data_IF_897103059495
#
_entry.id   IF_897103059495
#
_cell.length_a   1.000
_cell.length_b   1.000
_cell.length_c   1.000
_cell.angle_alpha   90.00
_cell.angle_beta   90.00
_cell.angle_gamma   90.00
#
_symmetry.space_group_name_H-M   'P 1'
#
loop_
_entity.id
_entity.type
_entity.pdbx_description
1 polymer ?
#
# COMPACT_ATOMS: atom_id res chain seq x y z
N UNK A 1 -1.79 -8.89 -22.31
CA UNK A 1 -1.65 -8.43 -20.61
C UNK A 1 -2.11 -10.23 -20.20
N UNK A 2 -1.12 -10.90 -19.22
CA UNK A 2 -1.66 -11.89 -18.61
C UNK A 2 -2.54 -11.30 -17.44
N UNK A 3 -3.71 -11.89 -17.70
CA UNK A 3 -4.93 -11.77 -17.04
C UNK A 3 -4.59 -12.41 -15.71
N UNK A 4 -3.87 -11.81 -14.51
CA UNK A 4 -3.18 -12.29 -13.38
C UNK A 4 -4.74 -13.20 -12.41
N UNK A 5 -4.92 -14.36 -12.97
CA UNK A 5 -6.00 -15.15 -12.43
C UNK A 5 -6.28 -14.56 -10.53
N UNK A 6 -7.17 -14.15 -9.74
CA UNK A 6 -7.17 -14.13 -8.79
C UNK A 6 -7.13 -15.37 -7.88
N UNK A 7 -6.15 -15.08 -6.33
CA UNK A 7 -6.39 -16.11 -5.44
C UNK A 7 -7.93 -15.85 -4.67
N UNK A 8 -8.13 -16.86 -4.88
CA UNK A 8 -9.54 -17.29 -3.80
C UNK A 8 -9.46 -18.27 -2.74
N UNK A 9 -9.78 -17.86 -1.49
CA UNK A 9 -9.41 -18.23 -0.19
C UNK A 9 -11.33 -18.05 0.48
N UNK A 10 -11.91 -19.74 0.45
CA UNK A 10 -13.19 -19.61 0.75
C UNK A 10 -13.03 -20.51 2.07
N UNK A 11 -14.67 -19.89 3.23
CA UNK A 11 -14.44 -20.59 4.28
C UNK A 11 -16.14 -20.83 4.65
N UNK A 12 -16.24 -22.07 5.61
CA UNK A 12 -17.46 -22.29 5.80
C UNK A 12 -18.11 -21.47 6.20
N UNK A 13 -17.70 -20.17 6.94
CA UNK A 13 -18.43 -19.34 7.33
C UNK A 13 -17.77 -18.31 8.07
N UNK A 14 -18.38 -17.06 8.11
CA UNK A 14 -17.93 -15.72 8.84
C UNK A 14 -16.93 -15.43 9.44
N UNK A 15 -16.39 -16.37 10.43
CA UNK A 15 -16.07 -16.19 11.68
C UNK A 15 -14.72 -16.92 11.18
N UNK A 16 -14.29 -17.33 10.19
CA UNK A 16 -13.20 -18.29 9.37
C UNK A 16 -12.69 -17.66 8.09
N UNK A 17 -13.50 -16.42 8.14
CA UNK A 17 -12.96 -15.23 7.09
C UNK A 17 -12.50 -14.01 7.92
N UNK A 18 -13.15 -13.81 9.21
CA UNK A 18 -12.34 -13.20 10.05
C UNK A 18 -11.55 -13.45 10.60
N UNK A 19 -11.08 -14.76 11.12
CA UNK A 19 -9.54 -15.08 11.64
C UNK A 19 -8.55 -15.23 10.55
N UNK A 20 -8.90 -15.48 9.13
CA UNK A 20 -7.84 -15.45 8.07
C UNK A 20 -7.63 -13.94 7.89
N UNK A 21 -8.35 -13.28 7.91
CA UNK A 21 -8.50 -11.77 7.19
C UNK A 21 -7.20 -11.05 8.03
N UNK A 22 -7.52 -11.30 9.69
CA UNK A 22 -6.87 -10.92 10.77
C UNK A 22 -5.23 -11.58 10.34
N UNK A 23 -5.20 -12.69 10.32
CA UNK A 23 -3.72 -13.87 10.40
C UNK A 23 -3.27 -12.96 9.00
N UNK A 24 -3.80 -12.84 7.95
CA UNK A 24 -3.33 -11.76 7.03
C UNK A 24 -2.82 -10.83 7.41
N UNK A 25 -3.34 -9.66 7.76
CA UNK A 25 -2.86 -8.20 8.12
C UNK A 25 -2.04 -8.62 8.83
N UNK A 26 -1.75 -9.30 10.15
CA UNK A 26 -0.65 -9.54 10.97
C UNK A 26 0.61 -9.93 9.99
N UNK A 27 0.19 -10.64 8.89
CA UNK A 27 1.41 -10.96 8.06
C UNK A 27 1.80 -10.03 7.07
N UNK A 28 1.03 -9.74 6.81
CA UNK A 28 1.73 -8.01 6.45
C UNK A 28 1.83 -7.14 6.97
N UNK A 29 1.81 -6.73 8.14
CA UNK A 29 2.26 -5.85 9.33
C UNK A 29 3.50 -6.63 9.29
N UNK A 30 4.10 -7.71 10.24
CA UNK A 30 5.47 -8.05 9.75
C UNK A 30 6.35 -8.19 9.15
N UNK A 31 5.97 -9.03 7.82
CA UNK A 31 6.12 -8.93 6.62
C UNK A 31 7.21 -7.16 6.03
N UNK A 32 5.81 -6.11 6.24
CA UNK A 32 6.61 -4.14 6.33
C UNK A 32 7.41 -3.99 7.73
N UNK A 33 7.53 -4.43 8.71
CA UNK A 33 8.04 -4.21 9.96
C UNK A 33 9.28 -4.87 10.34
N UNK A 34 9.22 -5.85 9.97
CA UNK A 34 10.33 -7.21 10.57
C UNK A 34 11.16 -7.74 9.27
N UNK A 35 10.22 -7.98 8.03
CA UNK A 35 10.72 -8.23 7.00
C UNK A 35 10.83 -9.64 6.94
N UNK A 36 9.92 -10.41 7.90
CA UNK A 36 9.41 -12.10 8.00
C UNK A 36 8.54 -11.70 8.25
N UNK A 37 7.52 -13.39 8.51
CA UNK A 37 6.42 -13.55 8.91
C UNK A 37 6.04 -14.93 10.42
N UNK A 38 7.30 -14.64 10.26
CA UNK A 38 7.53 -15.91 11.32
C UNK A 38 7.48 -15.05 13.30
N UNK A 39 6.45 -15.78 13.82
CA UNK A 39 6.05 -15.06 15.13
C UNK A 39 7.66 -14.98 16.14
N UNK A 40 8.63 -16.22 15.71
CA UNK A 40 9.34 -16.44 16.80
C UNK A 40 10.70 -15.14 16.48
N UNK A 41 11.19 -15.11 15.10
CA UNK A 41 12.01 -14.21 14.25
C UNK A 41 11.46 -12.72 14.67
N UNK A 42 10.52 -12.47 14.80
CA UNK A 42 9.35 -10.75 14.97
C UNK A 42 9.75 -10.63 16.47
N UNK A 43 9.68 -11.77 17.32
CA UNK A 43 9.55 -11.47 19.15
C UNK A 43 11.54 -11.48 19.30
N UNK A 44 12.37 -12.36 18.37
CA UNK A 44 13.51 -12.00 18.96
C UNK A 44 14.18 -10.74 18.30
N UNK A 45 13.70 -10.07 17.17
CA UNK A 45 14.12 -8.82 16.59
C UNK A 45 13.44 -7.70 17.68
N UNK A 46 12.20 -8.09 17.88
CA UNK A 46 11.67 -7.33 18.96
C UNK A 46 12.51 -6.83 20.12
N UNK A 47 13.21 -7.88 20.86
CA UNK A 47 13.93 -8.15 22.18
C UNK A 47 15.54 -7.41 21.38
N UNK A 48 15.54 -7.32 20.20
CA UNK A 48 17.40 -6.99 20.10
C UNK A 48 17.99 -8.02 19.52
N UNK A 49 17.66 -9.26 20.15
CA UNK A 49 18.38 -10.44 19.76
C UNK A 49 18.46 -10.77 18.39
N UNK A 50 17.58 -10.55 17.58
CA UNK A 50 18.21 -10.89 16.21
C UNK A 50 18.12 -9.47 15.49
N UNK A 51 18.76 -9.12 14.22
CA UNK A 51 18.69 -8.28 13.28
C UNK A 51 17.39 -8.80 12.37
N UNK A 52 16.44 -7.28 11.90
CA UNK A 52 15.85 -7.51 11.01
C UNK A 52 16.80 -8.43 9.16
N UNK A 53 16.50 -9.12 8.69
CA UNK A 53 16.76 -9.77 7.95
C UNK A 53 16.36 -8.55 6.51
N UNK A 54 17.71 -8.92 5.89
CA UNK A 54 18.00 -7.81 4.53
C UNK A 54 17.36 -8.59 2.79
N UNK A 55 16.35 -8.23 2.61
CA UNK A 55 15.81 -8.72 1.26
C UNK A 55 17.52 -8.62 0.29
N UNK A 56 17.61 -9.57 -0.08
CA UNK A 56 18.72 -9.66 -1.40
C UNK A 56 17.67 -9.57 -2.45
N UNK A 57 18.60 -8.66 -3.32
CA UNK A 57 18.17 -8.12 -4.68
C UNK A 57 17.62 -8.90 -5.66
N UNK A 58 17.74 -10.20 -5.31
CA UNK A 58 16.60 -11.10 -6.58
C UNK A 58 15.22 -10.77 -5.95
N UNK A 59 15.04 -10.39 -5.28
CA UNK A 59 13.59 -10.29 -4.08
C UNK A 59 13.25 -9.19 -4.25
N UNK A 60 13.33 -7.99 -5.34
CA UNK A 60 12.74 -6.57 -5.49
C UNK A 60 10.92 -6.56 -5.94
N UNK A 61 10.28 -6.43 -5.59
CA UNK A 61 8.94 -5.86 -6.59
C UNK A 61 8.12 -7.29 -7.08
N UNK A 62 8.59 -7.88 -7.76
CA UNK A 62 7.84 -9.10 -8.08
C UNK A 62 7.77 -10.20 -7.73
N UNK A 63 9.19 -10.33 -6.04
CA UNK A 63 9.04 -11.12 -5.34
C UNK A 63 8.52 -11.18 -3.80
N UNK A 64 7.85 -10.32 -3.82
CA UNK A 64 7.14 -9.86 -2.46
C UNK A 64 6.10 -10.33 -2.47
N UNK A 65 5.19 -10.58 -3.53
CA UNK A 65 3.98 -11.08 -3.83
C UNK A 65 4.54 -12.51 -4.59
N UNK A 66 5.49 -13.20 -4.81
CA UNK A 66 6.09 -14.61 -5.02
C UNK A 66 6.40 -15.11 -3.75
N UNK A 67 7.49 -14.34 -2.46
CA UNK A 67 7.84 -14.78 -1.38
C UNK A 67 7.02 -15.56 -0.55
N UNK A 68 5.71 -15.04 -0.77
CA UNK A 68 4.26 -15.44 0.05
C UNK A 68 3.63 -16.56 -0.80
N UNK A 69 4.02 -16.65 -2.21
CA UNK A 69 3.17 -17.22 -3.00
C UNK A 69 4.13 -18.65 -3.40
N UNK A 70 5.40 -18.71 -2.39
CA UNK A 70 6.22 -19.87 -3.16
C UNK A 70 6.76 -20.75 -1.95
N UNK A 71 5.97 -20.29 -0.91
CA UNK A 71 5.63 -21.12 0.58
C UNK A 71 4.47 -22.40 -0.41
N UNK A 72 4.00 -21.89 -1.45
CA UNK A 72 3.31 -23.37 -2.06
C UNK A 72 4.12 -24.09 -3.47
N UNK A 73 5.01 -25.20 -2.81
CA UNK A 73 4.42 -25.92 -3.42
C UNK A 73 5.90 -26.52 -3.86
N UNK A 74 6.37 -27.86 -3.10
CA UNK A 74 7.57 -28.96 -3.45
C UNK A 74 7.27 -29.68 -4.67
N UNK A 75 8.24 -30.28 -5.39
CA UNK A 75 8.53 -31.39 -5.79
C UNK A 75 8.05 -31.71 -7.50
N UNK A 76 9.45 -31.95 -8.17
CA UNK A 76 9.51 -32.63 -9.57
C UNK A 76 8.70 -31.94 -11.11
N UNK A 77 9.65 -31.64 -11.92
CA UNK A 77 10.55 -32.39 -12.47
C UNK A 77 10.99 -32.08 -13.95
N UNK A 78 12.26 -32.02 -14.10
CA UNK A 78 12.89 -32.21 -15.55
C UNK A 78 12.44 -31.53 -16.93
N UNK A 79 13.55 -31.62 -17.52
CA UNK A 79 13.49 -31.23 -19.32
C UNK A 79 12.98 -29.88 -19.62
N UNK A 80 14.03 -29.10 -20.32
CA UNK A 80 15.09 -29.11 -21.21
C UNK A 80 15.98 -28.20 -22.18
N UNK A 81 17.15 -27.70 -22.15
CA UNK A 81 17.42 -27.37 -23.22
C UNK A 81 17.00 -26.77 -24.81
N UNK A 82 17.50 -25.73 -25.20
CA UNK A 82 17.69 -25.40 -26.91
C UNK A 82 17.57 -23.72 -27.07
N UNK A 83 18.71 -23.22 -27.34
CA UNK A 83 18.67 -21.78 -27.39
C UNK A 83 18.34 -21.56 -29.06
N UNK A 84 17.91 -20.64 -29.53
CA UNK A 84 18.35 -20.17 -30.85
C UNK A 84 18.78 -18.46 -31.02
N UNK A 85 19.66 -18.11 -31.64
CA UNK A 85 20.33 -17.37 -32.02
C UNK A 85 20.02 -16.43 -33.53
N UNK A 86 19.51 -15.35 -33.35
CA UNK A 86 19.94 -14.67 -34.78
C UNK A 86 19.55 -13.26 -34.89
N UNK A 87 20.62 -12.24 -34.55
CA UNK A 87 21.41 -11.37 -36.34
C UNK A 87 20.09 -10.80 -36.82
N UNK A 88 20.87 -9.63 -37.33
CA UNK A 88 21.16 -8.31 -38.08
C UNK A 88 19.59 -8.11 -38.72
N UNK A 89 19.24 -7.06 -39.92
CA UNK A 89 20.57 -5.89 -40.07
C UNK A 89 19.52 -4.57 -40.14
N UNK A 90 19.63 -3.47 -40.32
CA UNK A 90 19.61 -2.40 -40.51
C UNK A 90 19.61 -2.34 -41.86
N UNK A 91 18.84 -0.88 -42.46
CA UNK A 91 18.95 -0.17 -43.21
C UNK A 91 18.79 1.22 -43.37
N UNK A 92 19.64 2.23 -43.53
CA UNK A 92 19.79 4.06 -43.86
C UNK A 92 19.31 4.53 -45.41
N UNK A 93 19.26 5.71 -44.99
CA UNK A 93 19.53 6.86 -45.94
C UNK A 93 19.32 8.23 -45.26
N UNK A 94 20.61 9.19 -45.27
CA UNK A 94 21.48 9.88 -46.07
C UNK A 94 20.63 10.82 -46.75
N UNK A 95 20.81 11.67 -46.64
CA UNK A 95 22.38 12.95 -46.41
C UNK A 95 21.84 14.52 -46.75
N UNK A 96 22.37 15.31 -47.12
CA UNK A 96 23.68 15.58 -46.17
C UNK A 96 24.02 17.74 -46.36
N UNK A 97 25.64 17.50 -45.52
CA UNK A 97 26.67 18.83 -46.48
C UNK A 97 25.80 20.16 -46.12
N UNK A 98 26.34 21.31 -45.59
CA UNK A 98 28.02 21.38 -45.79
C UNK A 98 28.47 22.79 -44.69
N UNK A 99 29.47 22.41 -43.58
CA UNK A 99 30.81 22.72 -43.49
C UNK A 99 31.07 24.37 -43.66
N UNK A 100 32.01 24.99 -42.54
CA UNK A 100 33.60 25.61 -42.84
C UNK A 100 33.75 25.91 -41.40
N UNK A 101 34.54 25.69 -41.14
CA UNK A 101 35.90 25.87 -40.00
C UNK A 101 37.08 27.09 -40.58
N UNK A 102 37.81 27.56 -39.49
CA UNK A 102 38.37 27.15 -38.50
C UNK A 102 38.87 28.03 -37.20
N UNK A 103 39.43 27.78 -36.01
CA UNK A 103 40.60 28.19 -35.63
C UNK A 103 41.13 29.43 -35.34
N UNK A 104 42.15 29.75 -34.02
CA UNK A 104 42.80 30.18 -33.23
C UNK A 104 43.13 30.82 -32.30
N UNK A 105 43.56 30.22 -30.95
CA UNK A 105 43.87 31.43 -29.75
C UNK A 105 45.16 32.25 -29.75
N UNK A 106 45.44 32.93 -28.71
CA UNK A 106 45.33 32.88 -27.53
C UNK A 106 46.00 34.25 -26.66
N UNK A 107 45.80 34.76 -25.41
CA UNK A 107 46.90 35.33 -24.34
C UNK A 107 46.63 36.35 -24.08
N UNK A 108 47.13 36.56 -22.23
CA UNK A 108 47.82 37.17 -21.42
C UNK A 108 47.28 38.64 -21.22
N UNK A 109 47.40 38.96 -19.46
CA UNK A 109 47.09 39.93 -19.04
C UNK A 109 47.90 40.02 -17.65
N UNK A 110 49.02 41.21 -17.36
CA UNK A 110 49.85 41.26 -16.31
C UNK A 110 49.81 41.70 -14.96
N UNK A 111 50.92 41.36 -14.59
CA UNK A 111 51.02 42.24 -12.92
C UNK A 111 51.14 43.65 -13.07
N UNK A 112 50.84 44.58 -12.06
CA UNK A 112 51.52 44.37 -10.50
C UNK A 112 51.22 45.82 -9.92
N UNK A 113 51.43 44.98 -7.95
CA UNK A 113 52.03 46.34 -7.23
C UNK A 113 51.61 47.90 -6.85
N UNK A 114 51.07 48.07 -5.76
CA UNK A 114 51.27 48.84 -5.02
C UNK A 114 51.48 48.41 -3.61
N UNK A 115 52.54 49.32 -3.13
CA UNK A 115 53.02 49.19 -1.73
C UNK A 115 53.28 49.48 -0.15
N UNK A 116 53.34 49.32 1.10
CA UNK A 116 53.14 49.05 2.05
C UNK A 116 53.05 50.16 2.89
N UNK A 117 52.38 50.20 4.05
CA UNK A 117 53.28 50.42 4.99
C UNK A 117 52.11 50.44 6.26
N UNK A 118 52.08 49.72 7.32
CA UNK A 118 51.67 49.98 8.72
C UNK A 118 50.97 49.32 9.66
N UNK A 119 51.76 49.07 10.85
CA UNK A 119 52.03 48.42 11.89
C UNK A 119 51.23 46.88 12.15
N UNK A 120 52.48 46.47 12.80
CA UNK A 120 52.30 45.24 14.21
C UNK A 120 51.58 45.68 15.58
N UNK A 121 50.06 44.81 15.55
CA UNK A 121 49.33 44.57 17.32
C UNK A 121 48.92 43.37 16.95
N UNK A 122 49.95 42.41 18.05
CA UNK A 122 49.42 41.33 18.24
C UNK A 122 48.11 40.68 18.68
N UNK A 123 47.10 40.33 18.06
CA UNK A 123 45.82 39.78 18.60
C UNK A 123 46.28 38.28 18.97
N UNK A 124 45.58 37.61 20.00
CA UNK A 124 45.45 36.51 20.19
C UNK A 124 43.99 35.60 19.66
N UNK A 125 44.64 34.81 18.49
CA UNK A 125 43.78 33.40 17.85
C UNK A 125 42.33 32.91 17.56
N UNK A 126 42.17 33.94 16.98
CA UNK A 126 41.20 34.09 16.14
C UNK A 126 40.62 32.43 15.51
N UNK A 127 41.59 31.52 16.00
CA UNK A 127 41.01 30.09 15.81
C UNK A 127 40.45 29.02 16.79
N UNK A 128 40.24 29.52 17.65
CA UNK A 128 39.51 28.50 18.76
C UNK A 128 38.36 29.00 19.00
N UNK A 129 37.45 29.96 18.53
CA UNK A 129 36.38 30.22 18.23
C UNK A 129 35.41 30.21 17.14
N UNK A 130 36.77 29.44 15.91
CA UNK A 130 35.85 28.72 14.87
C UNK A 130 35.97 27.13 14.56
N UNK A 131 36.90 26.79 15.59
CA UNK A 131 36.75 25.43 15.74
C UNK A 131 36.01 25.07 16.22
N UNK A 132 35.38 25.64 17.79
CA UNK A 132 34.16 25.30 18.49
C UNK A 132 33.03 25.54 18.18
N UNK A 133 32.45 26.21 17.12
CA UNK A 133 31.35 26.57 16.60
C UNK A 133 31.38 25.78 15.25
N UNK A 134 32.42 25.06 14.65
CA UNK A 134 32.33 23.59 13.76
C UNK A 134 32.18 22.69 14.30
N UNK A 135 32.38 22.54 15.43
CA UNK A 135 31.88 21.06 16.47
C UNK A 135 30.53 21.14 17.37
N UNK A 136 30.50 22.16 17.40
CA UNK A 136 28.52 22.12 17.62
C UNK A 136 27.53 22.36 16.32
N UNK A 137 28.09 22.34 15.50
CA UNK A 137 27.18 22.13 14.05
C UNK A 137 27.15 20.63 13.38
N UNK A 138 28.85 20.07 14.32
CA UNK A 138 28.41 18.47 13.77
C UNK A 138 27.93 17.36 14.69
N UNK A 139 27.14 17.83 15.37
CA UNK A 139 26.35 17.28 16.17
C UNK A 139 24.65 17.15 16.21
N UNK A 140 24.00 17.62 15.43
CA UNK A 140 22.88 18.14 15.14
C UNK A 140 22.21 17.50 13.69
N UNK A 141 22.82 16.43 13.12
CA UNK A 141 22.31 15.57 12.03
C UNK A 141 22.52 14.22 11.78
N UNK A 142 21.82 14.17 13.07
CA UNK A 142 21.11 12.82 12.98
C UNK A 142 20.26 12.67 12.09
N UNK A 143 20.40 11.86 10.82
CA UNK A 143 19.33 12.11 10.52
C UNK A 143 18.38 10.95 10.89
N UNK A 144 17.14 11.56 12.39
CA UNK A 144 16.24 10.17 12.48
C UNK A 144 15.93 9.35 11.36
N UNK A 145 16.30 8.53 11.67
CA UNK A 145 15.88 7.04 11.02
C UNK A 145 14.62 7.08 11.05
N UNK A 146 14.00 7.14 9.79
CA UNK A 146 12.96 7.27 9.74
C UNK A 146 12.24 5.96 9.55
N UNK A 147 11.02 6.20 10.62
CA UNK A 147 10.35 4.91 11.26
C UNK A 147 9.24 3.86 10.45
N UNK A 148 9.85 2.74 10.47
CA UNK A 148 9.00 2.22 9.32
C UNK A 148 7.35 1.31 9.39
N UNK A 149 6.44 2.20 9.09
CA UNK A 149 5.20 2.49 9.48
C UNK A 149 4.52 1.27 8.54
N UNK A 150 3.58 0.68 8.72
CA UNK A 150 2.55 -0.17 8.31
C UNK A 150 1.69 0.72 7.32
N UNK A 151 1.32 0.73 5.97
CA UNK A 151 0.38 1.59 5.74
C UNK A 151 -0.87 1.12 4.88
N UNK A 152 -1.86 0.95 5.62
CA UNK A 152 -3.39 -0.13 5.18
C UNK A 152 -4.14 1.00 4.79
N UNK A 153 -4.93 0.36 3.74
CA UNK A 153 -6.38 1.41 3.40
C UNK A 153 -7.28 0.27 3.56
N UNK A 154 -8.32 0.80 4.48
CA UNK A 154 -9.43 0.15 4.46
C UNK A 154 -11.07 0.34 3.96
N UNK A 155 -11.60 -0.23 3.55
CA UNK A 155 -13.53 0.17 3.24
C UNK A 155 -14.14 -0.20 4.26
N UNK A 156 -15.49 0.73 4.33
CA UNK A 156 -16.49 0.42 5.08
C UNK A 156 -17.33 -0.69 5.37
N UNK A 157 -18.59 -0.72 6.03
CA UNK A 157 -19.48 -1.28 5.39
C UNK A 157 -19.66 -2.83 6.50
N UNK A 158 -19.47 -4.19 6.33
CA UNK A 158 -19.19 -5.37 6.87
C UNK A 158 -17.79 -5.79 7.04
N UNK A 159 -16.87 -4.91 6.19
CA UNK A 159 -15.39 -5.31 6.36
C UNK A 159 -15.17 -4.87 7.82
N UNK A 160 -15.51 -3.77 8.80
CA UNK A 160 -15.34 -3.30 9.91
C UNK A 160 -15.66 -4.56 10.69
N UNK A 161 -16.80 -5.20 10.42
CA UNK A 161 -17.36 -6.15 11.55
C UNK A 161 -16.29 -7.47 11.35
N UNK A 162 -15.82 -7.52 10.25
CA UNK A 162 -14.73 -8.76 9.98
C UNK A 162 -14.03 -8.69 10.88
N UNK A 163 -13.52 -6.87 10.81
CA UNK A 163 -11.68 -6.29 11.55
C UNK A 163 -12.42 -6.65 12.73
N UNK A 164 -13.66 -6.34 13.58
CA UNK A 164 -13.82 -6.23 15.00
C UNK A 164 -13.49 -8.11 15.42
N UNK A 165 -14.06 -8.48 14.90
CA UNK A 165 -14.62 -9.74 15.26
C UNK A 165 -13.20 -10.84 15.11
N UNK A 166 -12.30 -10.32 14.00
CA UNK A 166 -10.91 -11.05 13.53
C UNK A 166 -9.57 -10.41 14.47
N UNK A 167 -9.37 -9.16 14.16
CA UNK A 167 -8.68 -8.54 14.54
C UNK A 167 -8.49 -8.22 15.90
N UNK A 168 -9.04 -7.39 16.83
CA UNK A 168 -9.27 -6.66 18.06
C UNK A 168 -8.82 -8.31 18.68
N UNK A 169 -9.05 -9.21 18.57
CA UNK A 169 -9.10 -10.72 19.44
C UNK A 169 -7.47 -11.27 19.23
N UNK A 170 -6.38 -10.25 18.84
CA UNK A 170 -5.42 -10.47 18.59
C UNK A 170 -4.34 -9.51 18.53
N UNK A 171 -4.66 -8.15 19.35
CA UNK A 171 -4.21 -7.20 19.62
C UNK A 171 -2.69 -7.13 20.31
N UNK A 172 -2.36 -8.49 20.95
CA UNK A 172 -0.69 -8.60 21.40
C UNK A 172 0.00 -9.03 20.31
N UNK A 173 -0.65 -9.29 18.68
CA UNK A 173 0.49 -9.75 17.53
C UNK A 173 0.65 -8.18 16.70
N UNK A 174 0.13 -7.13 16.91
CA UNK A 174 -0.39 -5.74 16.43
C UNK A 174 0.17 -4.63 17.07
N UNK A 175 1.21 -4.17 16.02
CA UNK A 175 1.85 -2.59 16.72
C UNK A 175 1.09 -1.55 16.23
N UNK A 176 0.34 -1.29 17.04
CA UNK A 176 -0.64 -0.19 16.51
C UNK A 176 0.11 0.98 16.49
N UNK A 177 0.88 1.45 17.12
CA UNK A 177 1.99 2.72 16.89
C UNK A 177 2.51 2.69 15.66
N UNK A 178 2.59 1.66 15.16
CA UNK A 178 3.27 1.84 13.64
C UNK A 178 2.40 1.80 12.48
N UNK A 179 1.14 1.93 12.83
CA UNK A 179 -0.02 1.89 11.80
C UNK A 179 -0.42 3.20 11.34
N UNK A 180 -0.21 3.58 10.19
CA UNK A 180 -1.08 4.49 9.12
C UNK A 180 -2.04 3.98 8.74
N UNK A 181 -3.26 4.49 9.19
CA UNK A 181 -4.72 3.75 8.78
C UNK A 181 -5.60 4.38 8.03
N UNK A 182 -5.57 4.47 6.46
CA UNK A 182 -6.19 5.40 5.49
C UNK A 182 -7.73 4.67 5.47
N UNK A 183 -8.88 5.44 4.26
CA UNK A 183 -9.88 4.82 4.09
C UNK A 183 -9.96 4.67 2.32
N UNK A 184 -10.22 3.92 1.97
CA UNK A 184 -10.46 3.49 0.41
C UNK A 184 -11.61 4.30 -0.25
N UNK A 185 -12.55 4.42 0.71
CA UNK A 185 -13.53 5.56 0.49
C UNK A 185 -14.47 6.36 1.87
N UNK A 186 -14.84 7.25 1.84
CA UNK A 186 -16.19 8.03 2.59
C UNK A 186 -16.86 8.44 2.13
N UNK A 187 -18.40 8.05 2.69
CA UNK A 187 -19.73 8.98 2.32
C UNK A 187 -19.35 10.26 3.40
N UNK A 188 -19.54 11.59 2.63
CA UNK A 188 -19.96 13.06 2.89
C UNK A 188 -21.10 13.17 3.89
N UNK A 189 -20.57 12.53 5.03
CA UNK A 189 -21.87 12.47 6.15
C UNK A 189 -21.19 12.90 7.63
N UNK A 190 -21.76 13.21 8.61
CA UNK A 190 -21.20 13.34 9.81
C UNK A 190 -20.72 12.52 10.41
N UNK A 191 -20.18 12.04 11.33
CA UNK A 191 -19.07 11.50 11.60
C UNK A 191 -19.96 10.14 12.81
N UNK A 192 -21.10 11.14 13.25
CA UNK A 192 -22.25 10.29 14.36
C UNK A 192 -23.40 8.80 13.37
N UNK A 193 -23.10 9.52 11.80
CA UNK A 193 -23.96 8.63 11.05
C UNK A 193 -23.58 7.48 11.05
N UNK A 194 -24.48 6.71 10.64
CA UNK A 194 -24.19 5.01 10.95
C UNK A 194 -23.19 5.07 9.46
N UNK A 195 -23.85 5.67 7.90
CA UNK A 195 -23.29 5.87 6.77
C UNK A 195 -21.46 6.06 6.65
N UNK A 196 -21.41 7.09 7.66
CA UNK A 196 -19.85 7.18 7.97
C UNK A 196 -18.93 5.88 7.73
N UNK A 197 -17.79 5.43 7.08
CA UNK A 197 -17.08 4.48 7.44
C UNK A 197 -16.04 4.88 8.32
N UNK A 198 -15.44 5.98 8.90
CA UNK A 198 -14.88 6.58 9.57
C UNK A 198 -15.05 6.12 11.08
N UNK A 199 -16.39 7.18 11.33
CA UNK A 199 -17.61 6.88 12.44
C UNK A 199 -17.60 5.40 12.53
N UNK A 200 -17.85 4.43 12.08
CA UNK A 200 -17.90 3.38 12.11
C UNK A 200 -16.46 2.70 12.30
N UNK A 201 -15.69 2.54 11.82
CA UNK A 201 -14.34 2.35 12.26
C UNK A 201 -13.97 2.73 13.94
N UNK A 202 -14.21 3.85 13.53
CA UNK A 202 -13.81 4.77 15.41
C UNK A 202 -15.01 3.91 16.92
N UNK A 203 -16.22 3.89 16.33
CA UNK A 203 -17.26 3.59 17.09
C UNK A 203 -16.91 0.98 17.04
N UNK A 204 -16.70 0.70 16.20
CA UNK A 204 -16.15 -0.98 16.61
C UNK A 204 -14.79 -1.17 16.48
N UNK A 205 -13.81 -0.35 15.94
CA UNK A 205 -12.51 -0.54 16.32
C UNK A 205 -11.57 0.17 16.64
N UNK A 206 -11.64 1.30 16.90
CA UNK A 206 -10.28 2.26 16.96
C UNK A 206 -10.79 2.48 18.75
N UNK A 207 -11.59 2.83 18.92
CA UNK A 207 -12.40 3.01 20.55
C UNK A 207 -12.04 1.97 21.29
N UNK A 208 -11.86 0.51 21.25
CA UNK A 208 -11.82 -0.45 21.47
C UNK A 208 -9.98 -1.69 21.26
N UNK A 209 -9.03 -0.47 20.81
CA UNK A 209 -7.73 -0.15 21.05
C UNK A 209 -7.33 -0.23 22.41
N UNK A 210 -6.75 -1.51 22.79
CA UNK A 210 -5.84 -1.41 24.28
C UNK A 210 -4.88 -1.17 24.25
N UNK A 211 -4.11 -0.47 25.33
CA UNK A 211 -2.75 0.18 25.82
C UNK A 211 -2.93 1.46 25.18
N UNK A 212 -1.35 2.14 25.49
CA UNK A 212 -1.48 3.82 25.23
C UNK A 212 -0.73 3.90 23.47
N UNK A 213 -0.39 2.65 23.12
CA UNK A 213 0.34 2.42 21.70
C UNK A 213 -1.12 2.58 20.52
N UNK A 214 -0.77 3.58 19.95
CA UNK A 214 -2.08 3.76 19.28
C UNK A 214 -1.87 4.45 17.32
N UNK A 215 -3.15 3.71 16.23
CA UNK A 215 -2.34 4.03 15.16
C UNK A 215 -2.87 5.37 14.79
N UNK A 216 -2.28 5.41 13.49
CA UNK A 216 -2.15 7.13 13.57
C UNK A 216 -3.24 6.62 12.07
N UNK A 217 -4.39 7.55 12.39
CA UNK A 217 -5.73 7.20 11.79
C UNK A 217 -5.92 8.84 10.27
N UNK A 218 -5.69 8.42 9.56
CA UNK A 218 -6.22 9.81 8.54
C UNK A 218 -7.42 9.19 7.34
N UNK A 219 -8.23 10.52 8.06
CA UNK A 219 -9.64 10.24 7.23
C UNK A 219 -10.17 11.78 6.70
N UNK A 220 -11.34 12.05 6.00
CA UNK A 220 -11.83 13.75 5.92
C UNK A 220 -11.70 14.42 6.77
N UNK A 221 -11.68 15.46 6.82
CA UNK A 221 -12.67 16.75 7.46
C UNK A 221 -13.52 16.91 7.39
N UNK A 222 -14.39 16.51 8.47
CA UNK A 222 -16.09 16.72 8.25
C UNK A 222 -16.46 17.96 7.92
N UNK A 223 -15.45 19.43 8.49
CA UNK A 223 -16.09 20.20 7.86
C UNK A 223 -16.40 20.46 6.46
N UNK A 224 -15.77 20.07 5.58
CA UNK A 224 -15.81 19.33 4.23
C UNK A 224 -17.04 18.76 3.36
N UNK A 225 -17.63 18.01 4.77
CA UNK A 225 -18.87 17.05 3.70
C UNK A 225 -19.61 17.74 3.03
N UNK A 226 -19.72 18.99 2.79
CA UNK A 226 -21.11 19.32 1.86
C UNK A 226 -20.43 20.16 0.65
N UNK A 227 -18.67 19.61 0.64
CA UNK A 227 -18.08 19.93 -0.69
C UNK A 227 -17.24 18.91 -1.08
N UNK A 228 -17.86 17.85 -1.86
CA UNK A 228 -17.50 16.74 -2.40
C UNK A 228 -15.90 16.60 -2.97
N UNK A 229 -15.52 18.12 -3.63
CA UNK A 229 -14.64 18.40 -4.37
C UNK A 229 -13.19 18.56 -3.71
N UNK A 230 -13.70 19.52 -2.92
CA UNK A 230 -12.75 20.01 -1.50
C UNK A 230 -12.21 19.26 -0.41
N UNK A 231 -13.32 18.18 -0.35
CA UNK A 231 -13.30 17.24 0.65
C UNK A 231 -12.20 15.74 0.01
N UNK A 232 -12.24 15.92 -1.23
CA UNK A 232 -11.64 14.90 -2.31
C UNK A 232 -10.05 15.19 -2.22
N UNK A 233 -9.91 16.95 -2.32
CA UNK A 233 -8.61 17.48 -2.65
C UNK A 233 -7.54 17.44 -0.90
N UNK A 234 -8.14 17.45 -0.30
CA UNK A 234 -7.78 17.72 1.09
C UNK A 234 -7.26 16.21 1.18
N UNK A 235 -8.34 15.01 1.51
CA UNK A 235 -7.57 13.60 1.91
C UNK A 235 -6.12 13.58 0.74
N UNK A 236 -6.44 13.97 -0.86
CA UNK A 236 -5.62 13.87 -1.45
C UNK A 236 -4.10 14.55 -1.24
N UNK A 237 -4.38 15.73 -0.97
CA UNK A 237 -3.11 16.53 -0.31
C UNK A 237 -2.59 15.57 1.38
N UNK A 238 -3.57 15.28 2.12
CA UNK A 238 -3.03 14.12 3.04
C UNK A 238 -2.05 12.84 2.65
N UNK A 239 -3.19 12.13 1.43
CA UNK A 239 -1.99 11.55 1.23
C UNK A 239 -0.57 11.44 0.93
N UNK A 240 -0.75 13.00 -0.66
CA UNK A 240 0.90 13.08 -1.00
C UNK A 240 1.73 13.62 0.18
N UNK A 241 1.71 14.06 1.20
CA UNK A 241 2.48 14.03 2.50
C UNK A 241 2.99 13.34 3.15
N UNK A 242 1.97 12.20 3.13
CA UNK A 242 2.35 10.85 4.08
C UNK A 242 3.18 10.01 3.10
N UNK A 243 2.97 10.23 1.86
CA UNK A 243 3.39 9.09 0.75
C UNK A 243 5.13 9.80 -0.07
N UNK A 244 4.52 10.61 -0.55
CA UNK A 244 5.65 11.88 -1.24
C UNK A 244 6.44 12.53 -0.50
N UNK A 245 7.39 11.07 -0.47
CA UNK A 245 9.01 11.91 0.25
C UNK A 245 10.00 11.62 -0.54
N UNK A 246 10.57 12.91 -1.07
CA UNK A 246 12.00 13.07 -2.08
C UNK A 246 11.30 12.64 -3.57
N UNK A 247 10.94 13.45 -4.42
CA UNK A 247 10.60 13.45 -6.20
C UNK A 247 10.99 12.18 -7.17
N UNK A 248 9.48 11.80 -6.60
CA UNK A 248 9.87 10.40 -7.93
C UNK A 248 8.43 9.91 -7.52
N UNK A 249 7.28 9.80 -6.81
CA UNK A 249 6.61 8.83 -6.53
C UNK A 249 5.99 9.41 -7.16
N UNK A 250 4.73 8.28 -7.94
CA UNK A 250 3.86 9.07 -9.05
C UNK A 250 2.27 8.40 -8.25
N UNK A 251 2.52 7.57 -7.72
CA UNK A 251 1.10 6.66 -6.88
C UNK A 251 1.38 6.42 -5.11
N UNK A 252 0.96 6.45 -4.37
CA UNK A 252 1.17 6.09 -2.91
C UNK A 252 1.12 4.54 -3.07
N UNK A 253 2.02 3.98 -2.25
CA UNK A 253 2.23 2.54 -2.34
C UNK A 253 1.90 2.16 -1.07
N UNK A 254 0.66 1.30 -0.82
CA UNK A 254 0.04 0.86 0.81
C UNK A 254 0.66 -0.46 0.37
N UNK A 255 0.61 -0.82 1.81
CA UNK A 255 1.37 -2.47 1.89
C UNK A 255 0.16 -3.23 1.92
N UNK A 256 -0.72 -2.62 2.36
CA UNK A 256 -2.21 -3.55 2.22
C UNK A 256 -3.32 -2.41 1.76
N UNK A 257 -4.42 -3.22 1.27
CA UNK A 257 -5.59 -2.22 0.93
C UNK A 257 -7.02 -3.66 0.78
N UNK A 258 -7.53 -3.21 1.81
CA UNK A 258 -8.80 -4.31 2.12
C UNK A 258 -10.12 -3.39 1.76
N UNK A 259 -10.95 -4.03 0.50
CA UNK A 259 -11.73 -3.82 -0.19
C UNK A 259 -12.92 -4.61 0.21
N UNK A 260 -14.69 -4.54 0.87
CA UNK A 260 -15.50 -4.97 0.24
C UNK A 260 -16.00 -5.25 -1.29
N UNK A 261 -16.88 -5.69 -1.48
CA UNK A 261 -17.90 -5.67 -2.95
C UNK A 261 -18.89 -6.00 -2.53
N UNK A 262 -19.60 -4.78 -3.09
CA UNK A 262 -21.12 -4.56 -2.80
C UNK A 262 -21.91 -5.66 -3.79
N UNK A 263 -23.45 -5.57 -3.69
CA UNK A 263 -24.30 -6.66 -4.55
C UNK A 263 -24.15 -5.97 -5.91
N UNK A 264 -24.23 -5.44 -6.81
CA UNK A 264 -24.34 -4.26 -7.71
C UNK A 264 -22.68 -4.26 -8.12
N UNK A 265 -21.75 -4.69 -7.52
CA UNK A 265 -20.31 -4.71 -8.30
C UNK A 265 -19.23 -3.67 -7.97
N UNK A 266 -19.79 -2.69 -7.18
CA UNK A 266 -19.12 -1.64 -6.91
C UNK A 266 -17.77 -1.79 -5.78
N UNK A 267 -17.09 -1.32 -5.90
CA UNK A 267 -16.01 -1.30 -4.85
C UNK A 267 -15.15 0.19 -4.45
N UNK A 268 -15.36 0.64 -2.75
CA UNK A 268 -14.74 1.65 -2.45
C UNK A 268 -16.44 2.89 -2.74
N UNK A 269 -15.68 3.65 -3.79
CA UNK A 269 -17.22 4.71 -4.28
C UNK A 269 -16.82 4.36 -5.98
N UNK A 270 -16.39 3.51 -6.29
CA UNK A 270 -16.30 3.39 -7.51
C UNK A 270 -17.26 2.14 -8.08
N UNK A 271 -18.77 3.07 -9.02
CA UNK A 271 -19.63 2.36 -9.38
C UNK A 271 -19.60 1.69 -10.48
N UNK A 272 -20.40 0.63 -10.58
CA UNK A 272 -20.34 0.41 -12.18
C UNK A 272 -20.75 1.15 -12.93
N UNK A 273 -20.69 1.63 -14.34
CA UNK A 273 -21.10 2.65 -15.44
C UNK A 273 -20.84 3.95 -15.06
N UNK A 274 -20.23 4.10 -14.16
CA UNK A 274 -19.46 5.23 -13.76
C UNK A 274 -18.06 5.84 -14.46
N UNK A 275 -18.22 5.79 -15.80
CA UNK A 275 -16.85 5.71 -17.30
C UNK A 275 -16.10 6.45 -16.70
N UNK A 276 -16.22 7.85 -15.91
CA UNK A 276 -15.52 8.79 -15.76
C UNK A 276 -14.62 8.08 -14.93
N UNK A 277 -14.95 8.11 -13.51
CA UNK A 277 -14.60 7.40 -12.08
C UNK A 277 -13.36 6.48 -12.64
N UNK A 278 -14.13 5.66 -13.30
CA UNK A 278 -13.32 4.20 -13.86
C UNK A 278 -12.15 4.68 -14.71
N UNK A 279 -12.21 5.61 -15.22
CA UNK A 279 -10.90 5.83 -16.24
C UNK A 279 -10.08 6.82 -15.45
N UNK A 280 -10.29 7.25 -14.73
CA UNK A 280 -9.06 8.50 -14.14
C UNK A 280 -7.66 7.52 -14.00
N UNK A 281 -6.84 8.45 -13.78
CA UNK A 281 -5.35 8.31 -14.43
C UNK A 281 -4.38 8.83 -13.79
N UNK A 282 -4.98 10.14 -13.34
CA UNK A 282 -4.03 11.35 -12.78
C UNK A 282 -4.27 11.55 -11.41
N UNK A 283 -5.52 11.66 -11.03
CA UNK A 283 -5.94 11.67 -9.43
C UNK A 283 -5.75 10.90 -8.56
N UNK A 284 -5.41 10.99 -6.60
CA UNK A 284 -5.67 9.84 -6.46
C UNK A 284 -6.33 9.61 -5.82
N UNK A 285 -7.07 10.69 -5.58
CA UNK A 285 -8.58 10.25 -5.07
C UNK A 285 -9.34 11.43 -5.70
N UNK A 286 -10.42 11.22 -5.81
CA UNK A 286 -11.56 11.70 -6.64
C UNK A 286 -13.13 12.06 -5.71
N UNK A 287 -13.96 12.81 -5.61
CA UNK A 287 -15.27 12.90 -6.07
C UNK A 287 -15.92 11.92 -6.32
N UNK A 288 -17.03 11.59 -5.84
CA UNK A 288 -17.98 10.93 -6.54
C UNK A 288 -19.60 11.86 -6.16
N UNK A 289 -20.42 12.04 -6.83
CA UNK A 289 -21.78 12.58 -6.70
C UNK A 289 -22.57 12.07 -7.32
N UNK A 290 -23.89 12.42 -6.58
CA UNK A 290 -25.00 11.25 -7.12
C UNK A 290 -24.85 9.41 -7.25
N UNK A 291 -24.28 9.02 -6.31
CA UNK A 291 -24.02 7.83 -6.03
C UNK A 291 -24.98 6.74 -6.05
N UNK A 292 -25.19 5.72 -7.37
CA UNK A 292 -26.20 5.29 -7.00
C UNK A 292 -27.04 4.76 -6.13
N UNK A 293 -26.43 4.78 -5.09
CA UNK A 293 -26.94 4.21 -3.82
C UNK A 293 -26.57 4.75 -2.49
N UNK A 294 -26.88 4.32 -0.95
CA UNK A 294 -26.53 5.20 -0.20
C UNK A 294 -26.39 6.70 0.22
N UNK A 295 -25.39 7.30 0.81
CA UNK A 295 -25.29 9.01 0.51
C UNK A 295 -24.65 9.36 -0.77
N UNK A 296 -25.06 10.05 -1.29
CA UNK A 296 -24.81 10.80 -2.86
C UNK A 296 -23.36 11.15 -2.99
N UNK A 297 -23.04 11.99 -2.22
CA UNK A 297 -21.81 12.11 -2.12
C UNK A 297 -20.95 11.49 -1.70
N UNK A 298 -19.51 11.43 -1.92
CA UNK A 298 -18.50 10.20 -1.31
C UNK A 298 -17.52 10.98 -1.92
N UNK A 299 -15.97 10.44 -1.00
CA UNK A 299 -14.82 10.47 -1.49
C UNK A 299 -14.22 8.96 -2.31
N UNK A 300 -13.47 8.63 -3.14
CA UNK A 300 -12.30 7.25 -2.97
C UNK A 300 -11.07 7.67 -3.84
N UNK A 301 -10.63 6.56 -3.40
CA UNK A 301 -9.15 6.29 -3.98
C UNK A 301 -9.69 5.94 -5.23
N UNK A 302 -8.68 5.83 -6.61
CA UNK A 302 -8.82 5.84 -7.56
C UNK A 302 -8.27 4.33 -8.00
N UNK A 303 -8.96 3.96 -9.07
CA UNK A 303 -8.42 2.61 -9.37
C UNK A 303 -6.61 2.40 -9.66
N UNK A 304 -6.03 3.18 -9.82
CA UNK A 304 -4.49 2.82 -10.25
C UNK A 304 -4.09 3.14 -9.12
N UNK A 305 -4.28 4.23 -7.62
CA UNK A 305 -4.22 3.98 -6.15
C UNK A 305 -4.48 2.72 -5.53
N UNK A 306 -5.38 1.95 -6.29
CA UNK A 306 -5.64 1.40 -5.33
C UNK A 306 -4.81 -0.04 -6.46
N UNK A 307 -4.80 -0.40 -7.41
CA UNK A 307 -3.96 -1.49 -8.00
C UNK A 307 -2.50 -0.88 -7.97
N UNK A 308 -1.62 0.23 -7.00
CA UNK A 308 -0.81 0.00 -7.20
C UNK A 308 0.03 -0.12 -5.51
N UNK A 309 -1.53 -0.27 -4.51
CA UNK A 309 -1.02 -1.32 -3.32
C UNK A 309 -0.21 -2.30 -3.45
N UNK A 310 0.73 -3.14 -2.66
CA UNK A 310 1.76 -4.12 -2.37
C UNK A 310 0.77 -5.17 -2.58
N UNK A 311 -0.17 -5.03 -1.88
CA UNK A 311 -1.47 -6.59 -1.69
C UNK A 311 -3.00 -5.47 -1.42
N UNK A 312 -3.76 -6.22 -2.94
CA UNK A 312 -5.30 -5.87 -2.96
C UNK A 312 -5.90 -7.40 -2.44
N UNK A 313 -6.68 -7.05 -1.61
CA UNK A 313 -7.60 -7.94 -0.74
C UNK A 313 -9.32 -7.61 -0.87
N UNK A 314 -9.75 -8.62 -1.20
CA UNK A 314 -11.54 -8.53 -1.57
C UNK A 314 -11.73 -9.33 -0.48
N UNK A 315 -12.38 -8.62 0.43
CA UNK A 315 -13.26 -9.32 1.69
C UNK A 315 -14.77 -9.40 1.27
N UNK A 316 -15.54 -10.65 1.25
CA UNK A 316 -16.95 -10.67 0.55
C UNK A 316 -17.32 -11.85 1.26
N UNK A 317 -18.80 -11.20 1.72
CA UNK A 317 -19.34 -12.69 2.57
C UNK A 317 -20.95 -12.61 2.35
N UNK A 318 -21.73 -13.32 2.37
CA UNK A 318 -23.14 -13.69 2.14
C UNK A 318 -23.42 -14.37 1.59
N UNK A 319 -24.82 -14.87 1.30
CA UNK A 319 -25.25 -15.25 -0.22
C UNK A 319 -25.52 -14.37 -1.26
N UNK A 320 -25.74 -12.90 -0.67
CA UNK A 320 -26.45 -12.02 -1.35
C UNK A 320 -25.09 -11.44 -2.46
N UNK A 321 -24.05 -11.85 -2.29
CA UNK A 321 -23.25 -11.83 -3.12
C UNK A 321 -22.69 -12.84 -4.03
N UNK A 322 -23.37 -13.79 -4.00
CA UNK A 322 -23.31 -14.97 -4.95
C UNK A 322 -23.41 -14.75 -6.47
N UNK A 323 -24.49 -13.37 -7.02
CA UNK A 323 -24.67 -13.47 -8.35
C UNK A 323 -23.75 -12.65 -8.68
N UNK A 324 -22.86 -11.61 -7.88
CA UNK A 324 -22.25 -10.76 -8.57
C UNK A 324 -20.77 -10.84 -8.67
N UNK A 325 -20.43 -12.09 -7.33
CA UNK A 325 -18.91 -12.56 -7.75
C UNK A 325 -19.14 -13.73 -9.08
N UNK A 326 -19.80 -14.71 -9.14
CA UNK A 326 -20.06 -15.11 -10.25
C UNK A 326 -19.86 -14.49 -11.30
N UNK A 327 -20.50 -13.01 -11.29
CA UNK A 327 -20.30 -12.21 -12.82
C UNK A 327 -18.59 -11.38 -12.80
N UNK A 328 -18.16 -11.53 -11.55
CA UNK A 328 -16.65 -10.80 -11.74
C UNK A 328 -15.83 -11.83 -11.96
N UNK A 329 -15.74 -12.90 -11.66
CA UNK A 329 -15.16 -14.24 -11.92
C UNK A 329 -14.91 -15.01 -13.58
N UNK A 330 -16.54 -14.61 -13.55
CA UNK A 330 -16.66 -15.24 -14.56
C UNK A 330 -17.19 -14.66 -16.74
N UNK A 331 -17.50 -13.20 -15.63
CA UNK A 331 -17.12 -12.41 -16.99
C UNK A 331 -16.93 -11.22 -16.61
N UNK A 332 -15.64 -11.22 -17.05
CA UNK A 332 -14.74 -9.99 -16.54
C UNK A 332 -14.71 -8.72 -17.65
N UNK A 333 -15.23 -9.04 -18.68
CA UNK A 333 -15.36 -8.41 -19.65
C UNK A 333 -16.82 -7.54 -19.59
N UNK A 334 -17.24 -7.30 -18.58
CA UNK A 334 -18.28 -6.35 -18.26
C UNK A 334 -18.42 -5.35 -17.62
N UNK A 335 -16.35 -5.06 -17.29
CA UNK A 335 -15.69 -4.26 -16.59
C UNK A 335 -16.12 -3.66 -15.45
N UNK A 336 -16.62 -4.56 -14.43
CA UNK A 336 -16.74 -3.48 -13.02
C UNK A 336 -15.40 -3.80 -12.65
N UNK A 337 -15.75 -2.72 -11.46
CA UNK A 337 -14.83 -2.18 -10.81
C UNK A 337 -13.92 -3.17 -10.34
N UNK A 338 -14.05 -3.96 -9.40
CA UNK A 338 -13.68 -5.21 -9.04
C UNK A 338 -12.99 -6.07 -9.75
N UNK A 339 -13.25 -6.56 -10.91
CA UNK A 339 -12.69 -7.08 -12.57
C UNK A 339 -11.53 -6.29 -13.17
N UNK A 340 -12.13 -4.92 -13.16
CA UNK A 340 -11.12 -4.03 -13.26
C UNK A 340 -9.60 -4.13 -12.42
N UNK A 341 -9.61 -4.13 -10.86
CA UNK A 341 -8.79 -4.10 -9.96
C UNK A 341 -8.31 -5.71 -10.45
N UNK A 342 -8.81 -7.07 -10.64
CA UNK A 342 -8.24 -8.17 -10.28
C UNK A 342 -7.48 -8.21 -11.27
N UNK A 343 -7.07 -7.41 -13.31
CA UNK A 343 -6.77 -7.45 -13.94
C UNK A 343 -5.38 -5.85 -13.73
N UNK A 344 -5.73 -5.39 -13.16
CA UNK A 344 -4.90 -3.99 -13.10
C UNK A 344 -4.04 -3.89 -12.02
N UNK A 345 -4.28 -4.52 -10.96
CA UNK A 345 -3.26 -4.82 -9.84
C UNK A 345 -2.11 -5.05 -9.74
N UNK A 346 -0.86 -4.90 -9.36
CA UNK A 346 0.69 -5.37 -9.90
C UNK A 346 0.77 -6.90 -9.17
N UNK A 347 0.30 -7.50 -8.32
CA UNK A 347 0.35 -7.97 -8.22
C UNK A 347 -1.01 -8.82 -7.67
N UNK A 348 -1.49 -10.74 -7.71
CA UNK A 348 -2.69 -11.13 -7.80
C UNK A 348 -3.22 -11.03 -6.92
N UNK A 349 -4.53 -10.24 -6.82
CA UNK A 349 -5.34 -9.98 -6.17
C UNK A 349 -5.98 -11.45 -5.18
N UNK A 350 -5.99 -11.00 -3.99
CA UNK A 350 -6.87 -12.31 -3.04
C UNK A 350 -8.37 -12.18 -2.70
N UNK A 351 -9.23 -12.78 -2.78
CA UNK A 351 -10.56 -12.56 -2.42
C UNK A 351 -10.77 -13.72 -1.19
N UNK A 352 -11.17 -13.37 -0.22
CA UNK A 352 -11.52 -13.98 1.13
C UNK A 352 -12.41 -13.76 1.68
N UNK A 353 -13.39 -15.32 1.23
CA UNK A 353 -15.32 -14.84 1.27
C UNK A 353 -15.47 -16.75 1.79
N UNK A 354 -16.54 -16.27 2.33
CA UNK A 354 -17.65 -17.48 2.87
C UNK A 354 -18.01 -18.43 1.44
N UNK A 355 -17.88 -19.66 1.65
CA UNK A 355 -18.78 -20.37 0.97
C UNK A 355 -20.27 -20.02 0.52
N UNK A 356 -20.92 -19.55 1.30
CA UNK A 356 -22.24 -18.57 0.53
C UNK A 356 -22.31 -18.05 -0.31
N UNK A 357 -21.01 -17.05 0.02
CA UNK A 357 -20.48 -15.93 -1.46
C UNK A 357 -20.41 -16.66 -3.32
N UNK A 358 -19.98 -17.89 -2.44
CA UNK A 358 -19.50 -18.65 -3.99
C UNK A 358 -20.85 -19.55 -4.36
N UNK A 359 -22.08 -19.75 -3.70
CA UNK A 359 -22.71 -20.48 -4.14
C UNK A 359 -22.95 -20.85 -5.67
N UNK A 360 -22.87 -19.67 -6.46
CA UNK A 360 -23.29 -19.74 -7.60
C UNK A 360 -22.21 -20.23 -8.54
N UNK A 361 -21.05 -20.44 -8.51
CA UNK A 361 -19.89 -20.67 -8.78
C UNK A 361 -19.47 -22.05 -8.51
N UNK A 362 -19.24 -22.59 -9.69
CA UNK A 362 -19.13 -24.30 -9.75
C UNK A 362 -17.78 -24.76 -10.20
N UNK A 363 -17.28 -23.79 -11.35
CA UNK A 363 -15.64 -24.21 -11.83
C UNK A 363 -14.85 -23.01 -11.16
N UNK A 364 -14.50 -22.66 -10.14
CA UNK A 364 -13.50 -21.78 -9.39
C UNK A 364 -12.30 -22.75 -8.61
N UNK A 365 -11.27 -22.56 -8.79
CA UNK A 365 -9.88 -23.21 -8.25
C UNK A 365 -9.95 -22.21 -6.77
N UNK A 366 -10.28 -23.19 -5.65
CA UNK A 366 -10.22 -22.84 -4.40
C UNK A 366 -9.26 -22.49 -3.74
N UNK A 367 -8.26 -22.38 -3.26
CA UNK A 367 -7.27 -21.87 -2.58
C UNK A 367 -7.24 -22.85 -0.65
N UNK A 368 -6.14 -23.56 -0.45
CA UNK A 368 -6.57 -23.63 1.34
C UNK A 368 -5.19 -22.28 2.05
N UNK A 369 -6.24 -21.78 2.72
CA UNK A 369 -5.49 -20.75 3.34
C UNK A 369 -4.32 -21.26 4.16
N UNK A 370 -3.32 -21.31 4.55
CA UNK A 370 -2.26 -21.50 5.33
C UNK A 370 -1.58 -20.19 6.67
N UNK A 371 -2.12 -20.67 7.37
CA UNK A 371 -2.54 -19.58 8.76
C UNK A 371 -0.86 -19.56 9.15
N UNK A 372 -0.74 -18.04 9.96
CA UNK A 372 0.49 -18.15 10.53
C UNK A 372 0.56 -19.08 12.01
N UNK A 373 1.57 -19.57 12.31
CA UNK A 373 2.18 -20.60 12.98
C UNK A 373 2.20 -19.53 14.59
N UNK A 374 0.94 -19.10 14.75
CA UNK A 374 1.19 -19.26 16.64
C UNK A 374 1.34 -19.96 17.94
N UNK A 375 2.27 -19.76 18.36
CA UNK A 375 2.17 -20.76 19.55
C UNK A 375 1.16 -21.64 20.20
N UNK A 376 1.03 -22.79 20.40
CA UNK A 376 0.05 -23.95 21.13
C UNK A 376 -0.14 -22.68 22.30
N UNK A 377 -0.13 -22.30 23.16
CA UNK A 377 -0.70 -21.16 24.54
C UNK A 377 -1.26 -20.45 23.71
N UNK A 378 -1.61 -19.89 23.25
CA UNK A 378 -2.52 -19.04 22.43
C UNK A 378 -3.67 -19.57 21.40
N UNK A 379 -3.51 -20.90 20.89
CA UNK A 379 -4.43 -21.57 20.65
C UNK A 379 -5.54 -22.12 21.54
N UNK A 380 -5.12 -22.55 23.05
CA UNK A 380 -6.03 -22.76 24.09
C UNK A 380 -7.26 -21.65 24.15
N UNK A 381 -6.66 -20.93 23.95
CA UNK A 381 -7.84 -19.45 24.12
C UNK A 381 -8.48 -19.29 23.02
N UNK A 382 -8.32 -19.87 21.76
CA UNK A 382 -9.29 -20.25 20.89
C UNK A 382 -10.57 -20.60 20.77
N UNK A 383 -10.18 -21.97 22.05
CA UNK A 383 -11.18 -22.91 22.15
C UNK A 383 -12.31 -22.73 23.11
N UNK A 384 -12.00 -21.64 24.06
CA UNK A 384 -12.81 -21.24 25.35
C UNK A 384 -13.97 -20.22 24.93
N UNK A 385 -13.91 -19.94 23.82
CA UNK A 385 -15.00 -19.02 23.27
C UNK A 385 -15.87 -19.32 22.39
#
# INVERSE_FOLDING_TARGET
MTTTVPLIYSFPEFLGVADAVADLIISAQNQTLYNTTDLKQVDMIKSGQMKRPTMTKTNSSLSVALALNQANGGGATGFGDNGNTALASSHSASCGSNSNTPSHSPSHSHSHSHSQSGINLSSPSATNLLQQSNKLKKEKKIMKKQEIRFKIAISGGSLIKILNQGLLKRQKYIEWDKWDIYFADERLVPFESPDSNYGQAQREIFSQITGDKLPRIFHIDESLIDDPQEAADDYEKQLIQNFAKKDSVKLPMFDLLLLGCAPDGHIASLFPNQGEALREKLAWCIPVSKAPSGPENRITLTIPVICHAARVVFVVEGLTKAPIIKIIMERPEKGLPSSIVNEGAAGRVSWFVDDAALNDLYDITKKQYKYLSIPEEDREERKKI
#
